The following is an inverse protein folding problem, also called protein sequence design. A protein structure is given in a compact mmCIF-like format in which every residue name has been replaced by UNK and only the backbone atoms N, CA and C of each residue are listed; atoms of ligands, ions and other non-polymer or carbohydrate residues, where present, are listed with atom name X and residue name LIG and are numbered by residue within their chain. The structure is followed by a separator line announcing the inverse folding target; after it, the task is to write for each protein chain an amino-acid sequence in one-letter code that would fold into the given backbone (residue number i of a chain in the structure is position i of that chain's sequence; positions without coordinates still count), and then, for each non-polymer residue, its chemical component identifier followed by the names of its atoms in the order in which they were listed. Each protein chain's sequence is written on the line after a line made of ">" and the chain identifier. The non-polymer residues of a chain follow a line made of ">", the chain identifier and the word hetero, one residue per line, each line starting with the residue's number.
data_IF_585455754875
#
_entry.id   IF_585455754875
#
_cell.length_a   1.000
_cell.length_b   1.000
_cell.length_c   1.000
_cell.angle_alpha   90.00
_cell.angle_beta   90.00
_cell.angle_gamma   90.00
#
_symmetry.space_group_name_H-M   'P 1'
#
loop_
_entity.id
_entity.type
_entity.pdbx_description
1 polymer ?
#
# COMPACT_ATOMS: atom_id res chain seq x y z
N UNK A 1 31.56 14.10 -0.57
CA UNK A 1 30.53 14.27 -1.26
C UNK A 1 30.08 16.02 -0.13
N UNK A 2 30.49 16.88 -0.64
CA UNK A 2 30.71 18.13 0.23
C UNK A 2 30.25 19.26 -0.26
N UNK A 3 29.83 18.94 -1.69
CA UNK A 3 29.53 20.62 -2.33
C UNK A 3 28.64 20.45 -3.59
N UNK A 4 27.48 19.78 -2.98
CA UNK A 4 26.37 20.19 -3.79
C UNK A 4 25.07 20.45 -2.62
N UNK A 5 25.25 20.98 -1.65
CA UNK A 5 24.03 21.22 -0.85
C UNK A 5 23.60 22.71 -0.59
N UNK A 6 23.95 23.89 -1.36
CA UNK A 6 24.19 25.39 -1.21
C UNK A 6 23.13 26.15 -1.99
N UNK A 7 22.42 25.62 -3.33
CA UNK A 7 21.77 26.24 -4.23
C UNK A 7 19.98 25.96 -4.21
N UNK A 8 18.97 25.79 -3.64
CA UNK A 8 17.98 25.06 -3.83
C UNK A 8 17.27 25.21 -2.36
N UNK A 9 17.30 26.39 -1.51
CA UNK A 9 16.21 26.46 -0.53
C UNK A 9 14.90 25.87 -0.70
N UNK A 10 14.54 24.71 -0.98
CA UNK A 10 12.98 23.90 -0.81
C UNK A 10 13.45 22.06 0.29
N UNK A 11 12.15 22.53 1.28
CA UNK A 11 11.80 21.96 1.97
C UNK A 11 11.77 20.65 1.42
N UNK A 12 12.45 19.53 2.06
CA UNK A 12 12.54 18.41 0.87
C UNK A 12 11.26 17.27 2.18
N UNK A 13 9.93 17.18 1.57
CA UNK A 13 8.94 16.37 2.26
C UNK A 13 8.85 15.42 1.99
N UNK A 14 9.25 14.84 0.81
CA UNK A 14 8.88 13.43 0.34
C UNK A 14 8.27 12.62 -0.23
N UNK A 15 6.98 13.65 -0.46
CA UNK A 15 5.87 13.28 -1.31
C UNK A 15 6.43 13.24 -2.61
N UNK A 16 6.39 12.62 -3.53
CA UNK A 16 6.79 12.18 -5.09
C UNK A 16 5.79 12.85 -5.55
N UNK A 17 5.93 14.42 -6.03
CA UNK A 17 4.66 14.34 -6.81
C UNK A 17 4.76 13.99 -8.43
N UNK A 18 3.48 14.64 -9.06
CA UNK A 18 3.59 13.91 -10.22
C UNK A 18 4.95 14.21 -11.49
N UNK A 19 5.37 15.50 -11.26
CA UNK A 19 6.68 16.12 -11.81
C UNK A 19 7.80 14.55 -11.88
N UNK A 20 7.61 14.23 -10.88
CA UNK A 20 8.96 13.23 -10.85
C UNK A 20 8.25 11.61 -11.60
N UNK A 21 7.00 11.58 -11.76
CA UNK A 21 6.35 10.61 -12.55
C UNK A 21 6.76 10.20 -13.88
N UNK A 22 7.19 11.90 -14.04
CA UNK A 22 6.81 12.32 -15.90
C UNK A 22 8.38 12.10 -16.26
N UNK A 23 9.65 11.90 -14.75
CA UNK A 23 11.01 11.83 -15.59
C UNK A 23 11.21 10.00 -15.74
N UNK A 24 10.15 9.33 -15.28
CA UNK A 24 10.74 8.05 -15.90
C UNK A 24 10.24 7.17 -16.97
N UNK A 25 9.91 8.41 -18.28
CA UNK A 25 9.06 7.38 -19.54
C UNK A 25 8.68 7.24 -19.82
N UNK A 26 7.39 7.93 -20.46
CA UNK A 26 6.29 7.61 -21.22
C UNK A 26 6.05 9.06 -22.17
N UNK A 27 6.68 9.08 -23.23
CA UNK A 27 6.23 10.72 -24.12
C UNK A 27 4.49 10.33 -24.38
N UNK A 28 4.66 11.71 -24.55
CA UNK A 28 3.04 12.24 -25.00
C UNK A 28 1.55 11.55 -24.69
N UNK A 29 1.08 12.28 -23.70
CA UNK A 29 -0.48 12.57 -23.96
C UNK A 29 -0.92 13.98 -24.13
N UNK A 30 -0.85 14.18 -25.39
CA UNK A 30 -1.59 15.68 -25.09
C UNK A 30 -3.22 14.87 -26.02
N UNK A 31 -4.43 16.00 -25.69
CA UNK A 31 -5.47 15.67 -26.01
C UNK A 31 -6.80 15.40 -25.52
N UNK A 32 -7.33 16.18 -24.97
CA UNK A 32 -8.89 15.89 -24.59
C UNK A 32 -9.89 15.60 -25.20
N UNK A 33 -10.81 14.32 -24.45
CA UNK A 33 -12.17 14.76 -24.85
C UNK A 33 -12.76 13.38 -23.75
N UNK A 34 -13.79 13.50 -23.10
CA UNK A 34 -14.76 12.94 -22.81
C UNK A 34 -15.56 11.01 -23.74
N UNK A 35 -14.89 10.06 -22.72
CA UNK A 35 -15.32 9.01 -22.99
C UNK A 35 -15.45 7.69 -21.69
N UNK A 36 -17.12 8.17 -21.44
CA UNK A 36 -17.51 6.76 -20.72
C UNK A 36 -16.66 5.69 -20.66
N UNK A 37 -15.68 5.18 -19.57
CA UNK A 37 -15.12 3.73 -20.34
C UNK A 37 -16.55 2.38 -19.81
N UNK A 38 -16.81 1.73 -20.50
CA UNK A 38 -17.79 0.57 -20.37
C UNK A 38 -16.74 -0.13 -19.71
N UNK A 39 -17.69 -1.20 -19.45
CA UNK A 39 -17.39 -2.38 -18.92
C UNK A 39 -16.33 -3.54 -19.71
N UNK A 40 -15.40 -4.22 -18.61
CA UNK A 40 -14.73 -5.91 -18.22
C UNK A 40 -13.20 -5.66 -19.20
N UNK A 41 -12.52 -5.59 -18.72
CA UNK A 41 -11.17 -7.09 -18.72
C UNK A 41 -9.81 -6.74 -18.08
N UNK A 42 -9.64 -8.18 -17.11
CA UNK A 42 -8.28 -8.30 -16.20
C UNK A 42 -6.91 -8.94 -16.76
N UNK A 43 -6.04 -9.08 -16.57
CA UNK A 43 -5.69 -8.57 -15.10
C UNK A 43 -4.38 -7.75 -15.59
N UNK A 44 -3.99 -6.50 -15.23
CA UNK A 44 -2.49 -6.01 -15.19
C UNK A 44 -3.05 -4.92 -14.72
N UNK A 45 -1.79 -4.20 -13.54
CA UNK A 45 -2.14 -2.71 -13.22
C UNK A 45 -2.92 -1.75 -13.72
N UNK A 46 -2.94 -1.65 -15.13
CA UNK A 46 -3.43 -0.76 -15.97
C UNK A 46 -4.98 -0.90 -15.98
N UNK A 47 -5.63 -1.64 -15.09
CA UNK A 47 -7.06 -1.75 -15.16
C UNK A 47 -7.58 -1.41 -13.88
N UNK A 48 -6.32 -0.79 -12.55
CA UNK A 48 -6.99 -0.79 -11.35
C UNK A 48 -7.07 0.96 -10.95
N UNK A 49 -7.65 1.54 -10.21
CA UNK A 49 -8.09 2.34 -9.85
C UNK A 49 -6.55 2.73 -9.36
N UNK A 50 -6.03 4.18 -9.57
CA UNK A 50 -5.17 4.43 -9.46
C UNK A 50 -4.62 4.12 -7.23
N UNK A 51 -5.88 4.76 -6.81
CA UNK A 51 -5.37 4.18 -5.40
C UNK A 51 -4.92 3.05 -5.35
N UNK A 52 -5.48 1.92 -5.76
CA UNK A 52 -5.19 0.65 -5.49
C UNK A 52 -3.36 0.33 -6.07
N UNK A 53 -3.48 1.44 -7.59
CA UNK A 53 -2.01 0.95 -7.88
C UNK A 53 -1.07 1.74 -7.06
N UNK A 54 -0.96 2.79 -6.02
CA UNK A 54 -0.28 3.14 -5.28
C UNK A 54 -0.22 2.60 -3.70
N UNK A 55 -1.13 1.41 -3.69
CA UNK A 55 -1.24 0.60 -2.41
C UNK A 55 -0.26 -0.02 -2.55
N UNK A 56 -0.03 -1.14 -3.96
CA UNK A 56 0.75 -1.83 -4.53
C UNK A 56 1.98 -1.42 -4.63
N UNK A 57 2.12 -0.40 -5.41
CA UNK A 57 3.65 0.45 -5.09
C UNK A 57 4.39 0.91 -3.88
N UNK A 58 3.14 0.72 -2.55
CA UNK A 58 4.01 1.34 -1.62
C UNK A 58 4.38 -0.04 -1.01
N UNK A 59 3.61 -0.82 -0.99
CA UNK A 59 3.45 -2.86 -0.58
C UNK A 59 5.05 -2.91 -1.07
N UNK A 60 5.16 -2.82 -2.23
CA UNK A 60 6.27 -3.23 -2.86
C UNK A 60 7.55 -2.72 -2.37
N UNK A 61 7.33 -1.56 -2.58
CA UNK A 61 8.96 -0.87 -1.43
C UNK A 61 9.47 -1.41 -0.04
N UNK A 62 8.36 -2.35 0.48
CA UNK A 62 8.71 -2.70 1.78
C UNK A 62 8.58 -4.45 1.83
N UNK A 63 7.92 -4.80 0.43
CA UNK A 63 7.66 -6.41 0.50
C UNK A 63 8.86 -7.29 1.08
N UNK A 64 10.53 -6.77 1.11
CA UNK A 64 11.22 -7.75 1.30
C UNK A 64 11.86 -7.45 2.48
N UNK A 65 11.91 -6.14 3.34
CA UNK A 65 12.10 -5.43 4.25
C UNK A 65 11.78 -6.97 5.78
N UNK A 66 12.72 -6.54 6.77
CA UNK A 66 12.58 -7.53 7.53
C UNK A 66 11.48 -7.35 8.52
N UNK A 67 10.55 -8.26 9.15
CA UNK A 67 9.37 -8.02 10.18
C UNK A 67 10.39 -7.36 11.57
N UNK A 68 9.80 -6.35 11.84
CA UNK A 68 10.30 -5.61 13.36
C UNK A 68 9.16 -5.38 13.85
N UNK A 69 8.95 -6.08 15.29
CA UNK A 69 7.91 -5.68 16.28
C UNK A 69 8.54 -4.02 15.94
N UNK A 70 6.49 -3.29 16.65
CA UNK A 70 6.36 -1.44 16.12
C UNK A 70 7.06 -1.14 14.70
N UNK A 71 7.75 -1.91 14.19
CA UNK A 71 7.87 -0.79 12.48
C UNK A 71 7.32 -1.04 11.84
N UNK A 72 7.19 0.76 11.72
CA UNK A 72 6.59 1.41 11.07
C UNK A 72 5.20 2.30 11.43
N UNK A 73 5.14 2.30 12.82
CA UNK A 73 4.13 2.89 14.20
C UNK A 73 5.43 3.99 14.19
N UNK A 74 4.83 5.48 14.28
CA UNK A 74 5.32 6.68 14.85
C UNK A 74 6.37 7.45 13.31
N UNK A 75 6.87 6.27 12.25
CA UNK A 75 7.79 6.24 11.94
C UNK A 75 7.30 6.06 10.26
N UNK A 76 7.32 6.88 8.92
CA UNK A 76 7.17 5.88 7.95
C UNK A 76 7.95 4.85 7.04
N UNK A 77 9.20 6.02 6.87
CA UNK A 77 10.31 4.83 6.55
C UNK A 77 11.34 4.39 7.58
N UNK A 78 10.71 3.11 8.01
CA UNK A 78 11.72 2.52 9.14
C UNK A 78 12.40 1.33 7.81
N UNK A 79 13.23 0.29 9.01
CA UNK A 79 14.29 -0.46 9.03
C UNK A 79 13.54 -1.80 8.60
N UNK A 80 12.30 -2.24 9.22
CA UNK A 80 11.49 -3.34 9.24
C UNK A 80 10.08 -2.97 9.83
N UNK A 81 9.21 -3.78 9.20
CA UNK A 81 8.17 -3.48 9.65
C UNK A 81 7.18 -4.22 10.12
N UNK A 82 6.29 -4.20 11.17
CA UNK A 82 5.38 -5.56 11.70
C UNK A 82 3.75 -5.33 10.79
N UNK A 83 2.94 -6.32 10.94
CA UNK A 83 1.93 -7.02 10.61
C UNK A 83 0.95 -5.43 9.85
N UNK A 84 0.65 -5.04 11.19
CA UNK A 84 -0.05 -3.69 11.03
C UNK A 84 0.69 -2.38 10.39
N UNK A 85 1.89 -1.98 10.72
CA UNK A 85 3.08 -1.13 10.26
C UNK A 85 3.01 -1.06 8.32
N UNK A 86 2.95 -2.87 8.08
CA UNK A 86 2.90 -3.00 6.65
C UNK A 86 1.65 -2.57 6.34
N UNK A 87 0.83 -2.71 6.67
CA UNK A 87 -0.87 -2.52 6.22
C UNK A 87 -0.64 -1.16 5.71
N UNK A 88 -0.66 -0.06 7.46
CA UNK A 88 -0.48 1.35 7.70
C UNK A 88 0.27 2.32 6.66
N UNK A 89 1.58 1.50 5.80
CA UNK A 89 2.77 1.80 5.28
C UNK A 89 2.02 1.37 3.84
N UNK A 90 1.72 0.93 2.60
CA UNK A 90 0.86 0.35 1.82
C UNK A 90 -0.17 1.49 1.66
N UNK A 91 -1.32 1.69 2.47
CA UNK A 91 -2.25 2.77 2.66
C UNK A 91 -1.96 4.13 2.63
N UNK A 92 -0.92 4.30 3.49
CA UNK A 92 -0.56 5.71 3.50
C UNK A 92 0.24 6.05 2.18
N UNK A 93 0.91 5.37 1.94
CA UNK A 93 2.03 5.68 0.59
C UNK A 93 0.89 5.38 -0.68
N UNK A 94 -0.24 5.36 -0.54
CA UNK A 94 -1.75 5.77 -1.26
C UNK A 94 -2.50 6.93 -1.00
N UNK A 95 -2.42 7.36 0.20
CA UNK A 95 -2.94 9.19 0.63
C UNK A 95 -4.38 7.90 1.16
N UNK A 96 -4.15 7.13 1.69
CA UNK A 96 -5.39 6.56 2.34
C UNK A 96 -5.42 6.37 4.35
N UNK A 97 -4.17 6.92 4.91
CA UNK A 97 -4.21 6.53 6.05
C UNK A 97 -3.40 7.75 6.23
N UNK A 98 -3.53 8.30 7.44
CA UNK A 98 -2.89 9.74 8.02
C UNK A 98 -1.49 9.27 8.90
N UNK A 99 -2.41 8.13 9.70
CA UNK A 99 -1.17 7.59 10.72
C UNK A 99 -1.68 6.40 10.99
N UNK A 100 -0.39 5.53 11.28
CA UNK A 100 -0.19 4.39 11.82
C UNK A 100 -1.16 3.99 12.78
N UNK A 101 -1.92 2.06 12.15
CA UNK A 101 -2.89 2.07 13.16
C UNK A 101 -2.13 0.29 13.73
N UNK A 102 -2.57 -0.20 15.24
CA UNK A 102 -2.33 -1.09 15.24
C UNK A 102 -3.13 -2.02 14.52
N UNK A 103 -3.03 -3.50 14.54
CA UNK A 103 -4.14 -4.81 14.25
C UNK A 103 -5.56 -4.39 14.26
N UNK A 104 -5.41 -4.64 15.99
CA UNK A 104 -7.25 -4.12 16.72
C UNK A 104 -7.89 -2.67 16.31
N UNK A 105 -6.90 -1.63 15.69
CA UNK A 105 -6.86 -0.06 15.61
C UNK A 105 -7.46 -0.78 14.29
N UNK A 106 -7.15 -1.71 13.59
CA UNK A 106 -7.55 -1.79 11.81
C UNK A 106 -9.04 -2.57 12.09
N UNK A 107 -9.76 -3.31 13.01
CA UNK A 107 -10.97 -3.91 13.33
C UNK A 107 -11.65 -3.23 13.34
N UNK A 108 -11.47 -1.55 13.29
CA UNK A 108 -12.59 -0.78 13.29
C UNK A 108 -12.71 0.25 12.68
N UNK A 109 -11.27 0.36 11.77
CA UNK A 109 -11.09 1.25 10.44
C UNK A 109 -11.98 1.01 9.15
N UNK A 110 -11.85 1.92 8.46
CA UNK A 110 -12.99 1.80 7.11
C UNK A 110 -14.03 1.29 7.17
N UNK A 111 -14.93 1.06 5.96
CA UNK A 111 -15.83 0.20 5.80
C UNK A 111 -15.73 -1.17 5.97
N UNK A 112 -16.99 -1.74 7.20
CA UNK A 112 -16.76 -3.58 7.11
C UNK A 112 -17.54 -3.92 6.08
N UNK A 113 -17.05 -5.53 6.41
CA UNK A 113 -16.70 -6.34 4.98
C UNK A 113 -15.58 -6.54 4.04
N UNK A 114 -15.78 -7.11 2.79
CA UNK A 114 -14.87 -7.32 1.89
C UNK A 114 -14.94 -5.96 1.11
N UNK A 115 -14.01 -5.48 0.58
CA UNK A 115 -13.53 -4.45 -0.41
C UNK A 115 -13.56 -5.21 -2.16
N UNK A 116 -13.86 -4.34 -3.01
CA UNK A 116 -13.74 -4.86 -4.29
C UNK A 116 -12.45 -5.10 -4.66
N UNK A 117 -11.15 -4.01 -4.32
CA UNK A 117 -9.85 -4.50 -4.60
C UNK A 117 -9.27 -4.48 -3.26
N UNK A 118 -9.11 -4.11 -1.91
CA UNK A 118 -8.31 -3.94 -1.17
C UNK A 118 -9.58 -4.90 0.18
N UNK A 119 -9.29 -5.84 0.48
CA UNK A 119 -9.68 -6.26 1.78
C UNK A 119 -8.44 -6.89 3.05
N UNK A 120 -8.98 -5.70 3.97
CA UNK A 120 -7.89 -5.96 4.74
C UNK A 120 -8.36 -6.91 6.27
N UNK A 121 -7.78 -7.72 6.71
CA UNK A 121 -8.46 -9.04 7.82
C UNK A 121 -7.48 -8.81 8.66
N UNK A 122 -8.02 -7.78 9.87
CA UNK A 122 -7.89 -7.73 11.36
C UNK A 122 -7.67 -8.91 12.30
N UNK A 123 -7.10 -8.92 13.70
CA UNK A 123 -7.28 -9.32 14.91
C UNK A 123 -6.30 -8.72 15.95
N UNK A 124 -6.60 -9.03 16.92
CA UNK A 124 -6.00 -8.44 18.12
C UNK A 124 -4.47 -8.80 18.06
N UNK A 125 -4.48 -10.08 17.23
CA UNK A 125 -2.45 -10.14 17.51
C UNK A 125 -2.24 -10.12 15.90
N UNK A 126 -2.76 -9.88 14.98
CA UNK A 126 -2.49 -10.09 14.10
C UNK A 126 -2.82 -9.24 12.36
N UNK A 127 -2.58 -8.57 11.56
CA UNK A 127 -3.35 -8.16 10.60
C UNK A 127 -2.72 -8.63 8.65
N UNK A 128 -3.48 -8.53 8.17
CA UNK A 128 -2.71 -8.71 6.58
C UNK A 128 -3.90 -8.26 5.42
N UNK A 129 -3.39 -7.83 4.59
CA UNK A 129 -4.67 -7.52 3.00
C UNK A 129 -4.66 -8.28 2.01
N UNK A 130 -5.48 -8.50 1.34
CA UNK A 130 -5.61 -8.73 -0.01
C UNK A 130 -6.11 -7.76 -0.53
N UNK A 131 -4.75 -7.57 -1.95
CA UNK A 131 -5.05 -6.51 -2.69
C UNK A 131 -4.66 -6.96 -4.48
N UNK A 132 -5.89 -6.94 -5.10
CA UNK A 132 -6.13 -7.47 -6.25
C UNK A 132 -5.69 -8.90 -6.09
N UNK A 133 -6.36 -9.49 -5.60
CA UNK A 133 -6.39 -10.95 -5.32
C UNK A 133 -5.18 -11.63 -4.43
N UNK A 134 -4.33 -10.86 -4.17
CA UNK A 134 -3.05 -10.96 -3.75
C UNK A 134 -2.71 -10.80 -2.30
N UNK A 135 -2.38 -12.08 -1.17
CA UNK A 135 -2.03 -11.61 0.03
C UNK A 135 -0.86 -10.70 0.04
N UNK A 136 -0.95 -9.67 1.14
CA UNK A 136 0.31 -9.00 1.19
C UNK A 136 0.32 -9.12 3.06
N UNK A 137 1.19 -10.50 3.50
CA UNK A 137 1.27 -10.93 5.03
C UNK A 137 2.72 -11.26 5.26
N UNK A 138 2.81 -10.71 6.72
CA UNK A 138 4.38 -10.51 7.65
C UNK A 138 4.17 -12.04 7.48
N UNK A 139 3.55 -13.07 8.00
CA UNK A 139 3.51 -14.19 8.21
C UNK A 139 4.65 -15.02 6.94
N UNK A 140 4.18 -15.00 5.87
CA UNK A 140 5.31 -15.35 4.76
C UNK A 140 6.26 -15.01 4.72
N UNK A 141 6.31 -13.92 4.84
CA UNK A 141 7.63 -13.14 4.46
C UNK A 141 9.51 -14.20 5.47
N UNK A 142 9.12 -14.73 6.39
CA UNK A 142 10.41 -15.78 7.08
C UNK A 142 10.27 -16.78 5.90
N UNK A 143 9.23 -17.30 5.67
CA UNK A 143 9.38 -18.30 4.39
C UNK A 143 9.86 -18.57 3.22
N UNK A 144 9.43 -16.93 2.32
CA UNK A 144 9.60 -16.69 1.18
C UNK A 144 10.20 -15.36 0.68
N UNK A 145 11.01 -14.85 1.57
CA UNK A 145 11.81 -13.99 1.50
C UNK A 145 10.93 -12.15 1.05
N UNK A 146 10.01 -12.61 1.22
CA UNK A 146 8.52 -11.28 0.79
C UNK A 146 7.03 -11.36 1.33
N UNK A 147 6.46 -10.33 1.65
CA UNK A 147 5.52 -10.59 2.31
C UNK A 147 4.33 -10.79 1.07
N UNK A 148 4.47 -10.88 -0.29
CA UNK A 148 3.42 -11.17 -1.18
C UNK A 148 3.76 -12.40 -1.00
N UNK A 149 2.08 -13.26 -1.05
CA UNK A 149 2.00 -14.56 -0.79
C UNK A 149 0.78 -14.98 -2.52
N UNK A 150 1.22 -15.92 -2.89
CA UNK A 150 0.39 -15.99 -3.74
C UNK A 150 -1.12 -16.99 -3.38
N UNK A 151 -0.65 -17.02 -1.91
CA UNK A 151 -2.08 -18.35 -1.48
C UNK A 151 -2.66 -17.59 -0.15
N UNK A 152 -3.66 -18.17 -0.03
CA UNK A 152 -4.43 -16.98 0.68
C UNK A 152 -4.66 -18.11 2.26
N UNK A 153 -4.54 -17.20 3.54
CA UNK A 153 -5.01 -18.31 4.61
C UNK A 153 -6.26 -18.29 5.08
N UNK A 154 -6.80 -19.10 5.83
CA UNK A 154 -7.66 -19.37 6.70
C UNK A 154 -8.34 -17.50 7.21
N UNK A 155 -9.09 -17.40 7.57
CA UNK A 155 -9.44 -16.01 7.98
C UNK A 155 -10.30 -16.21 8.87
N UNK A 156 -11.02 -16.94 9.53
CA UNK A 156 -11.40 -17.21 11.11
C UNK A 156 -10.77 -16.68 11.88
N UNK A 157 -11.78 -15.41 12.58
CA UNK A 157 -11.30 -15.23 13.60
C UNK A 157 -10.45 -13.41 13.04
N UNK A 158 -10.61 -13.03 12.00
CA UNK A 158 -10.49 -11.89 11.81
C UNK A 158 -11.73 -10.86 11.21
N UNK A 159 -11.79 -10.04 11.89
CA UNK A 159 -12.99 -8.77 11.70
C UNK A 159 -12.00 -8.20 9.96
N UNK A 160 -12.96 -8.74 9.15
CA UNK A 160 -13.10 -7.93 8.11
C UNK A 160 -13.44 -6.12 7.34
N UNK A 161 -12.36 -5.41 6.89
CA UNK A 161 -12.61 -4.46 6.68
C UNK A 161 -12.07 -3.83 5.37
N UNK A 162 -11.97 -2.93 4.73
CA UNK A 162 -11.48 -2.11 3.49
C UNK A 162 -11.77 -0.95 3.55
N UNK A 163 -10.55 0.21 2.72
CA UNK A 163 -10.79 1.28 2.64
C UNK A 163 -12.18 1.73 1.71
N UNK A 164 -12.53 3.20 2.41
CA UNK A 164 -13.95 3.63 1.70
C UNK A 164 -13.87 3.89 0.56
N UNK A 165 -14.78 2.96 -0.65
CA UNK A 165 -14.71 3.35 -2.02
C UNK A 165 -14.02 2.48 -2.59
N UNK A 166 -13.14 1.12 -2.28
CA UNK A 166 -12.18 0.14 -2.58
C UNK A 166 -12.59 -0.71 -2.17
#
# INVERSE_FOLDING_TARGET
>A
MRRLQRRRRMTVDGIVGPATWAALGHRTIRTILRQKPAAASGPGVAGLPLRVRRVIAAADRIARKPYRYGGGHGRWHDSGYDCSGSISYALWGAGLLAASRSSSGFMRWGSPGRGRWITIYAAAGHAFMVIDGRRFDTTGHAATGTRWQPRMRSTAGYVVRHPPGL
#
